data_IF_513061879513
#
_entry.id   IF_513061879513
#
_cell.length_a   1.000
_cell.length_b   1.000
_cell.length_c   1.000
_cell.angle_alpha   90.00
_cell.angle_beta   90.00
_cell.angle_gamma   90.00
#
_symmetry.space_group_name_H-M   'P 1'
#
loop_
_entity.id
_entity.type
_entity.pdbx_description
1 polymer ?
#
# COMPACT_ATOMS: atom_id res chain seq x y z
N UNK A 1 -10.99 35.90 -5.43
CA UNK A 1 -10.10 34.77 -5.47
C UNK A 1 -9.58 33.52 -5.33
N UNK A 2 -9.28 32.87 -6.16
CA UNK A 2 -9.40 31.15 -5.67
C UNK A 2 -7.64 31.13 -5.19
N UNK A 3 -7.59 31.02 -3.68
CA UNK A 3 -6.38 30.50 -2.98
C UNK A 3 -5.69 29.29 -4.17
N UNK A 4 -4.23 29.19 -3.59
CA UNK A 4 -3.83 28.13 -4.40
C UNK A 4 -3.81 26.85 -4.12
N UNK A 5 -4.31 25.75 -4.61
CA UNK A 5 -4.64 24.59 -3.49
C UNK A 5 -3.18 24.00 -2.59
N UNK A 6 -3.37 23.69 -1.50
CA UNK A 6 -3.12 23.32 -0.62
C UNK A 6 -1.81 22.12 -1.07
N UNK A 7 -0.56 22.16 -0.75
CA UNK A 7 0.10 20.67 -1.26
C UNK A 7 -0.59 19.37 -0.94
N UNK A 8 -0.71 19.09 0.06
CA UNK A 8 -1.28 17.82 0.08
C UNK A 8 -2.82 17.73 -0.95
N UNK A 9 -3.50 18.63 -1.14
CA UNK A 9 -4.74 18.43 -1.94
C UNK A 9 -4.23 18.56 -3.56
N UNK A 10 -3.09 19.23 -3.49
CA UNK A 10 -2.03 18.93 -4.70
C UNK A 10 -1.49 17.39 -4.87
N UNK A 11 -1.18 17.16 -4.02
CA UNK A 11 -0.72 15.53 -3.85
C UNK A 11 -1.79 14.25 -4.30
N UNK A 12 -3.23 14.62 -3.52
CA UNK A 12 -4.21 14.04 -3.95
C UNK A 12 -4.97 13.76 -5.60
N UNK A 13 -4.63 15.39 -6.01
CA UNK A 13 -4.84 15.23 -7.30
C UNK A 13 -3.67 14.59 -8.46
N UNK A 14 -2.89 14.61 -7.69
CA UNK A 14 -1.69 14.08 -8.80
C UNK A 14 -1.80 12.29 -8.35
N UNK A 15 -2.30 12.17 -7.60
CA UNK A 15 -2.71 10.51 -6.84
C UNK A 15 -3.94 9.87 -7.95
N UNK A 16 -4.98 11.11 -7.86
CA UNK A 16 -5.98 10.52 -8.52
C UNK A 16 -5.58 10.71 -10.09
N UNK A 17 -4.98 11.68 -10.77
CA UNK A 17 -4.55 11.95 -12.11
C UNK A 17 -3.71 10.46 -12.65
N UNK A 18 -3.18 9.81 -11.37
CA UNK A 18 -2.07 8.53 -11.77
C UNK A 18 -3.37 7.04 -11.42
N UNK A 19 -4.81 7.46 -10.95
CA UNK A 19 -5.19 6.30 -11.05
C UNK A 19 -4.67 5.40 -9.67
N UNK A 20 -3.50 5.80 -9.05
CA UNK A 20 -3.78 5.32 -7.54
C UNK A 20 -4.92 4.76 -6.65
N UNK A 21 -4.23 3.87 -6.16
CA UNK A 21 -5.57 3.24 -5.44
C UNK A 21 -6.32 4.21 -3.55
N UNK A 22 -7.10 4.14 -3.08
CA UNK A 22 -7.50 5.66 -2.04
C UNK A 22 -6.68 4.98 -1.08
N UNK A 23 -6.26 3.70 -1.27
CA UNK A 23 -5.08 3.38 -0.30
C UNK A 23 -4.15 3.78 -0.18
N UNK A 24 -3.49 4.46 -1.19
CA UNK A 24 -2.26 4.46 -1.82
C UNK A 24 -2.37 5.89 -1.59
N UNK A 25 -3.43 7.09 -2.11
CA UNK A 25 -3.43 8.36 -1.61
C UNK A 25 -3.46 8.30 -0.09
N UNK A 26 -4.58 7.64 0.86
CA UNK A 26 -4.30 7.96 1.92
C UNK A 26 -2.54 7.57 2.92
N UNK A 27 -2.24 6.80 2.01
CA UNK A 27 -0.89 6.49 3.24
C UNK A 27 -0.14 7.28 2.63
N UNK A 28 0.41 8.07 1.02
CA UNK A 28 1.14 8.94 0.95
C UNK A 28 1.00 10.24 1.42
N UNK A 29 -0.03 10.43 1.62
CA UNK A 29 -0.92 11.99 2.21
C UNK A 29 -0.27 12.08 3.56
N UNK A 30 -0.92 10.30 4.01
CA UNK A 30 -0.15 10.65 5.61
C UNK A 30 1.52 10.84 6.24
N UNK A 31 2.26 10.01 5.14
CA UNK A 31 3.50 9.87 5.68
C UNK A 31 4.47 11.45 4.83
N UNK A 32 3.60 11.98 3.87
CA UNK A 32 4.35 13.34 3.36
C UNK A 32 3.55 14.46 4.65
N UNK A 33 2.68 14.13 5.53
CA UNK A 33 2.11 14.80 6.63
C UNK A 33 2.81 15.00 8.10
N UNK A 34 3.63 13.58 7.90
CA UNK A 34 4.72 13.18 9.30
C UNK A 34 5.93 13.62 8.82
N UNK A 35 6.63 13.65 7.52
CA UNK A 35 7.57 14.18 7.02
C UNK A 35 7.97 15.92 7.49
N UNK A 36 6.43 16.55 7.31
CA UNK A 36 6.06 17.95 7.20
C UNK A 36 6.31 18.33 9.10
N UNK A 37 5.46 17.39 9.66
CA UNK A 37 5.58 17.74 11.04
C UNK A 37 7.22 17.59 11.91
N UNK A 38 7.36 16.06 11.25
CA UNK A 38 9.11 16.19 11.87
C UNK A 38 9.99 17.17 11.74
N UNK A 39 9.92 18.39 10.65
CA UNK A 39 10.59 19.09 10.39
C UNK A 39 9.94 20.12 10.72
N UNK A 40 9.13 20.41 11.76
CA UNK A 40 8.74 21.86 12.22
C UNK A 40 7.89 22.19 11.10
N UNK A 41 6.73 22.10 11.00
CA UNK A 41 6.00 22.16 10.01
C UNK A 41 6.75 23.08 8.88
N UNK A 42 7.78 22.96 8.14
CA UNK A 42 8.63 23.75 6.90
C UNK A 42 7.93 23.07 5.46
N UNK A 43 7.99 24.35 4.92
CA UNK A 43 7.13 23.24 3.48
C UNK A 43 8.54 22.70 2.73
N UNK A 44 8.33 21.78 2.21
CA UNK A 44 9.19 20.71 1.26
C UNK A 44 10.09 20.85 0.40
N UNK A 45 9.22 22.38 -0.51
CA UNK A 45 10.19 22.74 -1.48
C UNK A 45 11.33 23.86 -0.93
N UNK A 46 11.52 23.97 0.69
CA UNK A 46 12.34 24.13 1.50
C UNK A 46 13.14 23.27 1.55
N UNK A 47 13.21 21.79 1.66
CA UNK A 47 13.62 20.79 2.32
C UNK A 47 14.05 20.35 0.80
N UNK A 48 15.04 18.94 1.01
CA UNK A 48 15.50 18.68 0.04
C UNK A 48 16.55 17.09 0.81
N UNK A 49 17.32 16.43 -0.04
CA UNK A 49 17.95 15.33 0.08
C UNK A 49 18.78 15.14 1.91
N UNK A 50 19.14 16.37 2.51
CA UNK A 50 19.25 16.12 3.89
C UNK A 50 18.27 15.55 4.89
N UNK A 51 17.11 16.39 4.63
CA UNK A 51 15.83 16.48 5.30
C UNK A 51 15.08 14.85 4.84
N UNK A 52 14.96 14.45 3.95
CA UNK A 52 14.41 13.47 3.64
C UNK A 52 15.15 12.11 4.18
N UNK A 53 16.87 12.25 4.38
CA UNK A 53 17.78 11.16 4.65
C UNK A 53 17.16 11.66 6.46
N UNK A 54 17.31 12.23 6.90
CA UNK A 54 16.85 12.47 7.85
C UNK A 54 15.92 12.02 8.94
N UNK A 55 14.75 11.93 8.42
CA UNK A 55 13.22 11.44 8.28
C UNK A 55 13.25 10.21 8.41
N UNK A 56 13.80 9.38 7.32
CA UNK A 56 13.93 8.27 7.05
C UNK A 56 15.33 7.30 7.88
N UNK A 57 16.31 8.10 8.23
CA UNK A 57 16.92 7.45 9.80
C UNK A 57 15.80 7.26 10.98
N UNK A 58 15.77 8.54 11.22
CA UNK A 58 14.44 8.57 12.77
C UNK A 58 13.86 7.15 12.19
N UNK A 59 13.05 7.37 11.29
CA UNK A 59 12.26 6.21 11.19
C UNK A 59 12.63 4.86 11.70
N UNK A 60 13.94 4.44 10.94
CA UNK A 60 14.53 3.45 11.18
C UNK A 60 15.51 3.16 12.27
N UNK A 61 16.18 4.22 12.83
CA UNK A 61 16.64 4.05 14.29
C UNK A 61 15.70 4.51 15.39
N UNK A 62 15.05 5.76 15.45
CA UNK A 62 14.09 5.35 16.28
C UNK A 62 12.52 5.11 16.74
N UNK A 63 11.91 5.40 15.38
CA UNK A 63 10.95 5.07 15.36
C UNK A 63 10.88 3.25 15.32
N UNK A 64 12.09 2.83 15.42
CA UNK A 64 12.13 1.11 14.95
C UNK A 64 11.18 0.61 14.14
N UNK A 65 11.16 0.96 12.69
CA UNK A 65 10.06 0.71 12.20
C UNK A 65 10.44 -0.43 10.92
N UNK A 66 9.65 -1.28 10.53
CA UNK A 66 10.05 -2.56 9.52
C UNK A 66 10.39 -1.80 8.74
N UNK A 67 11.38 -2.60 7.57
CA UNK A 67 12.12 -1.52 6.02
C UNK A 67 10.91 -1.56 5.39
N UNK A 68 9.79 -2.57 5.29
CA UNK A 68 8.65 -2.47 3.79
C UNK A 68 7.95 -1.18 4.44
N UNK A 69 8.20 -0.19 6.16
CA UNK A 69 7.51 0.79 6.28
C UNK A 69 7.98 1.89 5.66
N UNK A 70 9.77 1.76 6.23
CA UNK A 70 10.37 2.85 5.98
C UNK A 70 10.35 2.89 3.79
N UNK A 71 10.80 1.92 3.31
CA UNK A 71 10.38 1.94 2.18
C UNK A 71 8.92 2.75 1.51
N UNK A 72 7.95 2.27 2.25
CA UNK A 72 6.49 2.68 1.59
C UNK A 72 6.94 4.73 1.94
N UNK A 73 7.64 4.76 3.06
CA UNK A 73 8.04 6.43 3.36
C UNK A 73 8.63 7.09 2.24
N UNK A 74 9.41 6.38 1.86
CA UNK A 74 10.43 6.56 0.97
C UNK A 74 9.82 7.07 -0.30
N UNK A 75 8.95 5.92 -1.12
CA UNK A 75 8.34 5.79 -2.10
C UNK A 75 7.27 7.39 -1.72
N UNK A 76 6.34 7.44 -1.18
CA UNK A 76 5.53 8.24 -0.68
C UNK A 76 6.53 9.96 -0.70
N UNK A 77 7.42 10.29 -0.44
CA UNK A 77 8.46 11.69 -0.76
C UNK A 77 8.97 11.22 -2.14
N UNK A 78 9.64 10.16 -2.60
CA UNK A 78 9.46 10.54 -3.63
C UNK A 78 8.69 10.70 -5.26
N UNK A 79 7.62 10.42 -4.85
CA UNK A 79 6.05 11.13 -5.30
C UNK A 79 6.18 12.54 -5.51
N UNK A 80 6.30 12.65 -3.54
CA UNK A 80 6.19 14.32 -3.41
C UNK A 80 6.71 14.91 -4.77
N UNK A 81 8.36 14.94 -4.68
CA UNK A 81 9.69 15.45 -5.12
C UNK A 81 9.52 15.70 -6.53
N UNK A 82 9.11 14.50 -6.89
CA UNK A 82 8.96 13.91 -8.02
C UNK A 82 8.05 14.61 -9.40
N UNK A 83 6.82 14.25 -8.48
CA UNK A 83 5.25 14.26 -9.04
C UNK A 83 4.80 15.36 -8.63
N UNK A 84 4.91 16.14 -7.73
CA UNK A 84 4.26 17.22 -7.35
C UNK A 84 5.10 18.25 -7.23
N UNK A 85 6.28 17.87 -6.86
CA UNK A 85 7.07 19.81 -6.74
C UNK A 85 7.89 19.99 -7.87
N UNK A 86 7.83 18.77 -8.84
CA UNK A 86 8.64 18.54 -9.66
C UNK A 86 10.78 19.18 -9.60
N UNK A 87 11.01 18.62 -8.48
CA UNK A 87 12.26 18.55 -8.07
C UNK A 87 12.89 16.71 -8.18
N UNK A 88 13.89 16.89 -8.81
CA UNK A 88 14.35 15.52 -8.85
C UNK A 88 15.17 15.68 -7.59
N UNK A 89 15.35 14.55 -7.08
CA UNK A 89 16.41 14.21 -5.91
C UNK A 89 17.21 12.88 -6.34
N UNK A 90 18.07 12.66 -7.43
CA UNK A 90 19.03 11.73 -8.14
C UNK A 90 19.60 11.08 -7.13
N UNK A 91 19.64 11.26 -5.95
CA UNK A 91 20.41 10.61 -4.73
C UNK A 91 19.51 9.25 -4.06
N UNK A 92 18.39 9.77 -4.05
CA UNK A 92 16.83 8.94 -3.20
C UNK A 92 16.92 7.72 -4.54
N UNK A 93 17.41 7.71 -5.67
CA UNK A 93 17.17 6.46 -6.82
C UNK A 93 17.53 5.70 -6.35
N UNK A 94 18.94 6.13 -5.76
CA UNK A 94 20.22 5.49 -5.12
C UNK A 94 20.10 4.67 -3.95
N UNK A 95 19.56 5.58 -3.04
CA UNK A 95 19.77 4.85 -1.52
C UNK A 95 19.16 3.38 -1.45
N UNK A 96 19.62 2.82 -0.91
CA UNK A 96 19.56 1.37 -1.07
C UNK A 96 18.05 1.01 -0.30
N UNK A 97 17.60 0.19 -1.31
CA UNK A 97 16.24 -0.35 0.00
C UNK A 97 16.15 -1.18 1.12
N UNK A 98 15.92 -0.46 1.80
CA UNK A 98 16.15 -1.14 3.52
C UNK A 98 15.68 -3.08 3.18
N UNK A 99 16.42 -3.54 3.30
CA UNK A 99 16.58 -5.19 2.79
C UNK A 99 15.53 -5.60 4.09
N UNK A 100 14.69 -6.06 3.15
CA UNK A 100 13.13 -7.14 3.77
C UNK A 100 13.74 -8.90 3.94
N UNK A 101 14.09 -9.58 5.59
CA UNK A 101 14.09 -10.58 5.71
C UNK A 101 13.38 -11.41 5.26
N UNK A 102 14.06 -12.25 4.01
CA UNK A 102 12.58 -13.15 3.48
C UNK A 102 12.13 -14.68 4.50
N UNK A 103 11.22 -13.96 4.84
CA UNK A 103 10.67 -14.92 5.84
C UNK A 103 9.70 -15.57 4.59
N UNK A 104 9.95 -17.10 4.60
CA UNK A 104 9.04 -17.85 3.85
C UNK A 104 7.75 -18.12 4.56
N UNK A 105 6.88 -17.77 3.93
CA UNK A 105 5.46 -18.44 4.10
C UNK A 105 4.85 -19.41 4.57
N UNK A 106 4.54 -20.09 6.13
CA UNK A 106 4.15 -21.52 6.42
C UNK A 106 2.76 -21.58 5.63
N UNK A 107 3.35 -22.97 4.84
CA UNK A 107 2.46 -23.10 4.31
C UNK A 107 1.29 -24.40 4.81
N UNK A 108 0.21 -24.51 5.02
CA UNK A 108 -0.99 -25.51 5.45
C UNK A 108 -0.30 -26.96 4.97
N UNK A 109 -0.36 -27.96 5.40
CA UNK A 109 -0.88 -29.49 4.99
C UNK A 109 -2.60 -29.14 4.75
N UNK A 110 -2.62 -30.11 3.61
CA UNK A 110 -4.05 -30.56 3.32
C UNK A 110 -5.22 -30.63 4.45
N UNK A 111 -4.49 -32.04 5.14
CA UNK A 111 -4.70 -31.94 6.77
C UNK A 111 -5.26 -30.58 8.04
N UNK A 112 -4.23 -30.28 7.65
CA UNK A 112 -4.24 -28.74 8.32
C UNK A 112 -5.32 -28.09 7.81
N UNK A 113 -5.48 -27.53 6.72
CA UNK A 113 -6.60 -26.59 6.40
C UNK A 113 -7.92 -27.17 6.02
N UNK A 114 -8.15 -28.96 6.11
CA UNK A 114 -8.94 -29.96 6.38
C UNK A 114 -9.66 -29.20 8.58
N UNK A 115 -9.24 -29.49 8.51
CA UNK A 115 -9.30 -29.32 10.24
C UNK A 115 -9.47 -28.08 10.18
N UNK A 116 -9.12 -26.59 9.72
CA UNK A 116 -9.25 -25.54 9.80
C UNK A 116 -10.71 -25.30 9.15
N UNK A 117 -10.92 -25.61 8.36
CA UNK A 117 -12.65 -25.55 7.45
C UNK A 117 -13.46 -26.53 8.26
N UNK A 118 -13.18 -27.73 9.03
CA UNK A 118 -14.30 -28.36 9.89
C UNK A 118 -14.35 -27.43 11.25
N UNK A 119 -13.66 -26.96 11.79
CA UNK A 119 -13.82 -26.02 13.08
C UNK A 119 -14.56 -23.97 12.70
N UNK A 120 -14.68 -24.14 11.28
CA UNK A 120 -15.43 -22.83 10.92
C UNK A 120 -16.67 -23.20 10.34
N UNK A 121 -17.70 -22.15 10.25
CA UNK A 121 -19.36 -22.46 9.87
C UNK A 121 -19.41 -20.78 9.30
N UNK A 122 -20.74 -20.90 8.37
CA UNK A 122 -21.64 -20.27 7.96
C UNK A 122 -20.46 -19.34 6.70
N UNK A 123 -20.55 -18.14 7.14
CA UNK A 123 -20.12 -17.18 6.00
C UNK A 123 -18.37 -16.56 6.38
N UNK A 124 -17.85 -17.51 7.31
CA UNK A 124 -16.59 -17.63 7.86
C UNK A 124 -16.11 -18.92 6.94
N UNK A 125 -16.72 -19.85 6.97
CA UNK A 125 -16.27 -21.41 6.41
C UNK A 125 -16.36 -21.09 4.93
N UNK A 126 -17.65 -19.96 4.68
CA UNK A 126 -17.65 -19.51 2.72
C UNK A 126 -16.08 -18.90 2.68
N UNK A 127 -15.95 -18.15 3.27
CA UNK A 127 -14.92 -17.35 2.92
C UNK A 127 -13.50 -17.99 2.58
N UNK A 128 -13.37 -18.78 3.82
CA UNK A 128 -12.02 -19.99 4.08
C UNK A 128 -11.85 -20.23 2.69
N UNK A 129 -13.67 -21.50 1.80
CA UNK A 129 -13.10 -22.43 1.21
C UNK A 129 -13.27 -21.87 -0.11
N UNK A 130 -13.47 -20.18 -0.50
CA UNK A 130 -13.25 -19.73 -1.36
C UNK A 130 -11.73 -19.13 -1.46
N UNK A 131 -11.24 -18.85 -0.52
CA UNK A 131 -9.23 -18.04 -0.04
C UNK A 131 -8.79 -19.63 -0.44
N UNK A 132 -9.16 -20.69 -0.21
CA UNK A 132 -8.66 -22.00 -0.66
C UNK A 132 -8.26 -22.53 -1.91
N UNK A 133 -10.01 -23.05 -2.36
CA UNK A 133 -10.43 -23.74 -3.25
C UNK A 133 -10.19 -22.61 -4.67
N UNK A 134 -10.34 -21.49 -4.73
CA UNK A 134 -10.81 -20.98 -5.81
C UNK A 134 -9.06 -19.76 -5.59
N UNK A 135 -8.11 -19.70 -4.86
CA UNK A 135 -6.86 -18.60 -4.34
C UNK A 135 -7.44 -17.56 -4.45
N UNK A 136 -8.50 -17.20 -4.12
CA UNK A 136 -9.05 -15.86 -4.63
C UNK A 136 -8.56 -14.76 -3.35
N UNK A 137 -7.93 -13.64 -3.58
CA UNK A 137 -7.49 -13.03 -2.35
C UNK A 137 -8.47 -12.37 -1.95
N UNK A 138 -8.56 -11.91 -0.06
CA UNK A 138 -9.29 -11.84 0.98
C UNK A 138 -10.52 -10.62 0.31
N UNK A 139 -9.72 -9.30 -0.37
CA UNK A 139 -10.69 -8.40 -0.83
C UNK A 139 -11.67 -8.89 -2.11
N UNK A 140 -10.94 -9.73 -2.70
CA UNK A 140 -11.83 -10.44 -4.43
C UNK A 140 -12.99 -11.45 -3.38
N UNK A 141 -12.63 -12.34 -2.57
CA UNK A 141 -13.72 -12.73 -2.19
C UNK A 141 -15.07 -11.75 -0.93
N UNK A 142 -14.18 -11.03 -0.51
CA UNK A 142 -15.56 -10.19 0.33
C UNK A 142 -16.30 -9.39 -0.60
N UNK A 143 -15.95 -8.72 -1.67
CA UNK A 143 -16.65 -8.68 -3.01
C UNK A 143 -17.41 -9.36 -3.99
N UNK A 144 -17.24 -10.52 -3.67
CA UNK A 144 -18.09 -11.63 -4.31
C UNK A 144 -19.28 -11.09 -4.57
N UNK A 145 -19.75 -11.44 -5.88
CA UNK A 145 -21.06 -11.16 -5.37
C UNK A 145 -22.01 -12.44 -6.20
N UNK A 146 -23.06 -12.91 -5.76
CA UNK A 146 -24.03 -13.79 -6.59
C UNK A 146 -23.75 -14.14 -8.02
N UNK A 147 -24.30 -13.19 -8.45
CA UNK A 147 -23.88 -13.23 -9.92
C UNK A 147 -22.40 -13.17 -10.80
N UNK A 148 -21.62 -13.42 -9.66
CA UNK A 148 -20.12 -13.31 -10.27
C UNK A 148 -19.95 -14.55 -10.37
N UNK A 149 -20.92 -15.64 -9.97
CA UNK A 149 -20.39 -17.22 -9.50
C UNK A 149 -21.47 -17.74 -11.11
N UNK A 150 -21.01 -18.58 -11.96
CA UNK A 150 -21.22 -19.21 -13.00
C UNK A 150 -21.18 -21.10 -12.25
N UNK A 151 -22.05 -21.48 -11.41
CA UNK A 151 -22.64 -22.99 -11.34
C UNK A 151 -22.46 -24.01 -12.80
N UNK A 152 -23.06 -23.40 -13.61
CA UNK A 152 -22.98 -24.48 -15.10
C UNK A 152 -21.75 -24.66 -15.59
N UNK A 153 -20.99 -23.45 -15.22
CA UNK A 153 -19.43 -23.28 -15.98
C UNK A 153 -18.57 -23.96 -15.16
N UNK A 154 -19.00 -24.03 -13.53
CA UNK A 154 -17.87 -23.84 -12.62
C UNK A 154 -16.93 -22.89 -12.00
N UNK A 155 -17.17 -21.44 -12.87
CA UNK A 155 -16.45 -20.56 -12.57
C UNK A 155 -16.73 -19.20 -11.80
N UNK A 156 -15.86 -18.70 -11.35
CA UNK A 156 -15.79 -17.34 -10.29
C UNK A 156 -15.36 -16.44 -11.24
N UNK A 157 -16.31 -14.91 -11.68
CA UNK A 157 -15.64 -13.93 -12.38
C UNK A 157 -14.86 -13.27 -10.81
N UNK A 158 -13.91 -12.91 -11.31
CA UNK A 158 -13.29 -11.58 -10.44
C UNK A 158 -13.20 -10.31 -11.43
N UNK A 159 -13.75 -9.71 -10.86
CA UNK A 159 -14.16 -8.06 -11.16
C UNK A 159 -13.34 -7.06 -10.26
N UNK A 160 -11.96 -5.98 -11.42
CA UNK A 160 -11.22 -5.16 -10.32
C UNK A 160 -10.05 -6.25 -10.01
N UNK A 161 -9.46 -7.36 -10.17
CA UNK A 161 -8.44 -7.77 -9.43
C UNK A 161 -7.04 -6.72 -9.49
N UNK A 162 -6.41 -7.21 -8.66
CA UNK A 162 -5.27 -6.15 -8.38
C UNK A 162 -4.09 -6.37 -10.07
N UNK A 163 -4.16 -5.11 -10.53
CA UNK A 163 -3.62 -4.65 -11.36
C UNK A 163 -4.19 -4.92 -13.04
N UNK A 164 -5.58 -4.76 -12.96
CA UNK A 164 -6.60 -4.65 -14.46
C UNK A 164 -5.71 -5.51 -15.43
N UNK A 165 -5.70 -6.71 -15.44
CA UNK A 165 -5.42 -7.85 -16.78
C UNK A 165 -6.78 -8.78 -17.04
#
# INVERSE_FOLDING_TARGET
MNQPPKLLDRVRERIRFKHYSIRTEDSYVQWIRRFILFHGKRHPSEMGAVEVEAFLTHLAVEGNVAASTQNQARSALLFLYKEVLGSELPWLNNVEQARKPRRLPVVLTEDEVRDVLANLDGVHWLVAALLYGAGLRLMETLRLRVQDVDFKRREVLVRNGKGFK
#
